data_IF_486118589258
#
_entry.id   IF_486118589258
#
_cell.length_a   1.000
_cell.length_b   1.000
_cell.length_c   1.000
_cell.angle_alpha   90.00
_cell.angle_beta   90.00
_cell.angle_gamma   90.00
#
_symmetry.space_group_name_H-M   'P 1'
#
loop_
_entity.id
_entity.type
_entity.pdbx_description
1 polymer ?
#
# COMPACT_ATOMS: atom_id res chain seq x y z
N UNK A 1 -1.42 45.65 17.10
CA UNK A 1 -2.89 45.86 16.68
C UNK A 1 -3.48 44.55 16.89
N UNK A 2 -2.96 43.41 17.05
CA UNK A 2 -3.61 42.59 17.11
C UNK A 2 -3.56 41.83 18.43
N UNK A 3 -2.61 42.00 19.60
CA UNK A 3 -3.03 41.80 20.84
C UNK A 3 -3.87 42.38 21.71
N UNK A 4 -4.46 43.34 21.24
CA UNK A 4 -5.75 44.24 21.86
C UNK A 4 -6.50 43.49 21.73
N UNK A 5 -6.77 43.15 20.44
CA UNK A 5 -8.05 42.21 20.43
C UNK A 5 -8.43 41.04 21.13
N UNK A 6 -7.43 40.23 21.64
CA UNK A 6 -7.81 39.13 22.16
C UNK A 6 -7.87 39.17 23.91
N UNK A 7 -7.53 40.33 24.18
CA UNK A 7 -7.16 40.48 25.64
C UNK A 7 -9.02 41.05 25.96
N UNK A 8 -9.65 41.50 24.70
CA UNK A 8 -11.39 41.42 24.93
C UNK A 8 -12.14 40.08 25.29
N UNK A 9 -11.61 39.02 24.96
CA UNK A 9 -12.11 37.77 25.13
C UNK A 9 -12.10 36.94 26.46
N UNK A 10 -11.02 37.51 26.85
CA UNK A 10 -10.82 36.75 28.32
C UNK A 10 -11.73 37.33 29.33
N UNK A 11 -12.50 38.53 28.88
CA UNK A 11 -12.67 39.56 30.19
C UNK A 11 -14.22 39.07 30.37
N UNK A 12 -15.14 38.09 29.81
CA UNK A 12 -16.71 37.95 30.10
C UNK A 12 -16.88 36.66 30.60
N UNK A 13 -15.99 36.03 31.35
CA UNK A 13 -16.19 34.55 32.11
C UNK A 13 -16.37 35.21 33.56
N UNK A 14 -17.57 34.97 33.88
CA UNK A 14 -17.86 35.72 35.23
C UNK A 14 -17.57 34.12 36.24
N UNK A 15 -16.08 33.24 36.25
CA UNK A 15 -15.66 32.51 36.88
C UNK A 15 -14.33 33.16 37.67
N UNK A 16 -14.31 32.69 39.12
CA UNK A 16 -12.80 33.62 39.53
C UNK A 16 -12.00 32.54 38.86
N UNK A 17 -10.69 33.19 38.72
CA UNK A 17 -9.25 32.76 38.47
C UNK A 17 -9.07 31.61 39.02
N UNK A 18 -9.35 30.61 38.79
CA UNK A 18 -9.04 29.22 39.37
C UNK A 18 -7.47 29.02 39.40
N UNK A 19 -6.67 28.66 40.47
CA UNK A 19 -5.22 28.11 40.44
C UNK A 19 -5.45 26.83 40.09
N UNK A 20 -4.00 26.83 38.58
CA UNK A 20 -4.43 25.48 38.55
C UNK A 20 -4.22 24.07 38.84
N UNK A 21 -3.63 24.08 40.27
CA UNK A 21 -4.19 23.17 40.85
C UNK A 21 -5.47 22.57 42.23
N UNK A 22 -6.06 23.64 41.83
CA UNK A 22 -7.49 23.44 42.03
C UNK A 22 -8.15 22.84 41.35
N UNK A 23 -8.04 23.10 39.92
CA UNK A 23 -8.26 22.45 38.51
C UNK A 23 -8.28 20.90 38.52
N UNK A 24 -6.78 20.68 39.24
CA UNK A 24 -6.37 19.69 38.49
C UNK A 24 -6.59 18.68 39.80
N UNK A 25 -6.81 19.03 41.29
CA UNK A 25 -7.78 18.25 42.39
C UNK A 25 -8.73 17.95 42.03
N UNK A 26 -9.87 18.95 41.63
CA UNK A 26 -11.16 18.64 41.31
C UNK A 26 -11.43 17.48 39.89
N UNK A 27 -10.81 18.06 38.78
CA UNK A 27 -10.51 17.12 37.75
C UNK A 27 -10.67 15.66 38.48
N UNK A 28 -9.35 15.27 39.50
CA UNK A 28 -9.01 14.24 40.14
C UNK A 28 -9.93 13.22 40.75
N UNK A 29 -10.70 13.92 42.26
CA UNK A 29 -11.93 13.90 42.45
C UNK A 29 -12.88 13.50 41.82
N UNK A 30 -13.22 14.17 40.63
CA UNK A 30 -14.43 14.01 40.22
C UNK A 30 -14.25 12.46 39.03
N UNK A 31 -13.10 12.44 38.61
CA UNK A 31 -12.42 11.36 37.89
C UNK A 31 -12.39 10.19 39.04
N UNK A 32 -12.46 10.07 40.37
CA UNK A 32 -11.83 9.12 41.12
C UNK A 32 -13.76 8.75 41.18
N UNK A 33 -14.18 9.53 41.66
CA UNK A 33 -16.03 9.24 41.91
C UNK A 33 -16.48 8.48 40.79
N UNK A 34 -16.46 8.80 39.35
CA UNK A 34 -16.64 8.10 38.43
C UNK A 34 -15.89 6.81 38.59
N UNK A 35 -15.04 6.60 38.95
CA UNK A 35 -14.22 5.22 38.70
C UNK A 35 -14.67 4.64 39.54
N UNK A 36 -15.23 5.04 41.11
CA UNK A 36 -16.12 4.22 42.16
C UNK A 36 -17.16 4.00 41.58
N UNK A 37 -18.22 4.70 40.74
CA UNK A 37 -19.34 4.19 40.31
C UNK A 37 -19.22 2.85 39.18
N UNK A 38 -18.66 3.35 38.38
CA UNK A 38 -17.98 2.34 37.24
C UNK A 38 -17.75 0.68 37.72
N UNK A 39 -17.06 0.53 39.11
CA UNK A 39 -17.02 0.08 39.56
C UNK A 39 -17.69 -1.23 40.40
N UNK A 40 -18.51 -0.23 41.21
CA UNK A 40 -19.90 -0.51 41.83
C UNK A 40 -21.04 -1.13 40.76
N UNK A 41 -20.84 -0.59 39.63
CA UNK A 41 -21.76 -0.42 38.17
C UNK A 41 -21.43 -2.49 37.57
N UNK A 42 -20.12 -2.65 38.02
CA UNK A 42 -19.28 -3.80 37.32
C UNK A 42 -19.43 -4.94 38.37
N UNK A 43 -19.78 -4.73 39.42
CA UNK A 43 -19.74 -5.82 40.49
C UNK A 43 -21.16 -6.52 40.55
N UNK A 44 -22.37 -5.84 40.22
CA UNK A 44 -23.51 -6.03 39.80
C UNK A 44 -23.54 -6.57 38.50
N UNK A 45 -22.66 -6.72 37.92
CA UNK A 45 -23.08 -7.62 36.20
C UNK A 45 -22.81 -8.86 36.60
N UNK A 46 -23.60 -9.70 36.69
CA UNK A 46 -23.14 -11.47 36.87
C UNK A 46 -22.29 -12.28 36.15
N UNK A 47 -21.87 -13.39 35.83
CA UNK A 47 -20.89 -13.81 34.93
C UNK A 47 -21.52 -13.92 33.76
N UNK A 48 -21.84 -12.88 33.03
CA UNK A 48 -22.66 -13.16 31.66
C UNK A 48 -21.59 -13.02 30.65
N UNK A 49 -21.74 -13.57 29.23
CA UNK A 49 -21.18 -13.56 28.37
C UNK A 49 -20.19 -12.03 27.83
N UNK A 50 -19.05 -11.67 28.04
CA UNK A 50 -18.15 -10.69 27.58
C UNK A 50 -19.03 -10.10 26.19
N UNK A 51 -19.20 -8.89 26.61
CA UNK A 51 -19.25 -7.99 25.84
C UNK A 51 -18.62 -8.22 24.41
N UNK A 52 -18.91 -8.71 23.57
CA UNK A 52 -18.35 -9.14 21.81
C UNK A 52 -18.72 -7.55 21.28
N UNK A 53 -19.72 -7.10 21.40
CA UNK A 53 -19.99 -6.14 20.24
C UNK A 53 -19.67 -4.96 21.48
N UNK A 54 -18.31 -4.41 20.93
CA UNK A 54 -18.65 -2.71 21.25
C UNK A 54 -18.90 -1.30 20.13
N UNK A 55 -20.03 -1.10 19.98
CA UNK A 55 -20.70 -0.15 19.86
C UNK A 55 -19.13 1.15 19.00
N UNK A 56 -19.11 2.08 18.39
CA UNK A 56 -18.67 3.00 17.41
C UNK A 56 -18.97 4.05 18.90
N UNK A 57 -17.83 4.87 19.19
CA UNK A 57 -18.10 5.36 20.17
C UNK A 57 -18.40 6.88 19.73
N UNK A 58 -19.32 7.46 20.49
CA UNK A 58 -20.22 8.81 19.55
C UNK A 58 -19.01 9.80 19.48
N UNK A 59 -18.53 10.65 18.43
CA UNK A 59 -17.90 11.87 17.99
C UNK A 59 -17.92 12.44 19.58
N UNK A 60 -17.03 12.89 20.13
CA UNK A 60 -16.57 13.96 21.68
C UNK A 60 -17.35 13.18 22.82
N UNK A 61 -16.92 11.74 22.50
CA UNK A 61 -17.52 11.06 23.93
C UNK A 61 -16.18 11.26 24.37
N UNK A 62 -16.10 11.45 25.82
CA UNK A 62 -15.41 10.77 26.92
C UNK A 62 -14.45 9.83 26.47
N UNK A 63 -14.68 8.82 26.11
CA UNK A 63 -14.09 7.21 25.47
C UNK A 63 -13.02 7.76 24.01
N UNK A 64 -13.66 8.45 23.14
CA UNK A 64 -12.81 9.12 22.25
C UNK A 64 -11.77 10.12 22.24
N UNK A 65 -12.27 11.39 23.41
CA UNK A 65 -11.34 11.96 24.16
C UNK A 65 -10.07 10.96 24.95
N UNK A 66 -10.25 10.10 25.92
CA UNK A 66 -9.19 9.19 26.44
C UNK A 66 -8.64 8.87 25.31
N UNK A 67 -9.06 7.99 24.70
CA UNK A 67 -8.32 7.06 23.57
C UNK A 67 -7.47 8.52 22.62
N UNK A 68 -7.57 9.59 22.37
CA UNK A 68 -6.73 10.15 21.59
C UNK A 68 -6.09 11.09 22.36
N UNK A 69 -6.00 11.51 24.03
CA UNK A 69 -4.89 11.63 24.82
C UNK A 69 -4.14 10.28 24.57
N UNK A 70 -3.91 9.17 25.44
CA UNK A 70 -3.37 8.06 25.36
C UNK A 70 -3.01 7.44 24.12
N UNK A 71 -3.28 8.25 23.24
CA UNK A 71 -2.78 7.93 21.57
C UNK A 71 -1.67 9.03 21.26
N UNK A 72 -1.73 10.52 21.57
CA UNK A 72 -0.98 11.10 22.00
C UNK A 72 0.28 11.32 23.04
N UNK A 73 0.07 10.58 23.76
CA UNK A 73 1.01 9.86 25.19
C UNK A 73 2.16 9.11 24.44
N UNK A 74 1.21 7.73 24.12
CA UNK A 74 2.07 6.79 23.38
C UNK A 74 2.74 7.01 22.11
N UNK A 75 2.34 8.20 21.25
CA UNK A 75 3.16 9.38 19.86
C UNK A 75 4.58 9.91 20.69
N UNK A 76 4.12 10.44 22.10
CA UNK A 76 5.73 11.27 22.61
C UNK A 76 6.36 10.36 23.08
N UNK A 77 5.74 9.02 23.52
CA UNK A 77 6.84 8.05 24.21
C UNK A 77 7.43 7.16 23.18
N UNK A 78 7.02 7.32 21.60
CA UNK A 78 7.96 6.33 20.99
C UNK A 78 8.90 7.07 20.57
N UNK A 79 10.08 6.66 20.59
CA UNK A 79 11.44 6.61 20.47
C UNK A 79 11.76 6.56 19.07
N UNK A 80 12.34 7.41 17.91
CA UNK A 80 12.14 7.46 16.58
C UNK A 80 13.95 7.68 16.40
N UNK A 81 14.82 6.95 16.02
CA UNK A 81 16.02 7.02 15.93
C UNK A 81 16.76 7.72 14.84
N UNK A 82 17.15 8.79 14.81
CA UNK A 82 17.99 9.39 13.61
C UNK A 82 19.12 8.89 13.17
N UNK A 83 19.82 9.06 11.87
CA UNK A 83 20.69 8.43 10.80
C UNK A 83 22.01 8.54 11.62
N UNK A 84 22.32 9.68 12.66
CA UNK A 84 23.11 9.88 13.56
C UNK A 84 23.36 8.74 14.65
N UNK A 85 22.08 9.00 15.39
CA UNK A 85 22.27 8.34 16.38
C UNK A 85 22.07 6.40 16.03
N UNK A 86 22.05 6.20 14.92
CA UNK A 86 22.39 4.52 14.36
C UNK A 86 23.70 4.63 13.87
N UNK A 87 24.16 5.83 13.45
CA UNK A 87 25.55 5.71 13.15
C UNK A 87 26.27 5.54 14.49
N UNK A 88 26.25 6.21 15.43
CA UNK A 88 26.53 6.38 17.64
C UNK A 88 26.59 4.71 17.56
N UNK A 89 25.14 4.36 17.98
CA UNK A 89 24.87 2.80 18.19
C UNK A 89 25.91 2.00 16.95
N UNK A 90 26.39 2.10 16.13
CA UNK A 90 26.88 0.75 14.89
C UNK A 90 28.45 1.17 15.53
N UNK A 91 28.86 2.45 15.90
CA UNK A 91 30.07 2.58 16.50
C UNK A 91 30.35 2.27 17.27
N UNK A 92 29.14 1.99 18.93
CA UNK A 92 29.28 1.49 19.60
C UNK A 92 29.64 -0.07 19.98
N UNK A 93 28.68 -0.47 19.16
CA UNK A 93 29.11 -1.98 18.60
C UNK A 93 29.93 -2.63 17.92
N UNK A 94 30.82 -1.73 17.16
CA UNK A 94 32.05 -1.97 16.35
C UNK A 94 33.48 -1.47 17.18
N UNK A 95 33.31 -0.73 18.52
CA UNK A 95 34.47 -0.85 19.67
C UNK A 95 33.88 -2.09 20.72
N UNK A 96 33.05 -2.72 20.52
CA UNK A 96 32.82 -3.84 21.94
C UNK A 96 32.06 -5.24 21.06
N UNK A 97 32.07 -5.27 19.76
CA UNK A 97 32.61 -6.44 18.77
C UNK A 97 33.54 -7.30 18.52
N UNK A 98 33.61 -8.07 18.26
CA UNK A 98 34.91 -8.54 17.28
C UNK A 98 34.74 -8.38 15.79
N UNK A 99 35.28 -8.47 14.59
CA UNK A 99 35.50 -8.69 13.55
C UNK A 99 35.04 -10.65 13.49
N UNK A 100 34.27 -10.54 12.22
CA UNK A 100 34.12 -12.30 12.04
C UNK A 100 35.17 -12.77 11.28
N UNK A 101 35.79 -13.87 11.46
CA UNK A 101 36.77 -14.61 10.52
C UNK A 101 37.62 -14.17 10.05
N UNK A 102 36.44 -13.83 8.61
CA UNK A 102 36.58 -13.11 7.48
C UNK A 102 37.03 -11.70 7.10
N UNK A 103 36.80 -11.18 8.59
CA UNK A 103 37.57 -9.79 8.64
C UNK A 103 36.65 -8.80 8.02
N UNK A 104 35.50 -9.29 7.55
CA UNK A 104 34.32 -8.32 6.57
C UNK A 104 33.45 -7.66 7.17
N UNK A 105 32.80 -8.04 8.58
CA UNK A 105 31.81 -8.19 9.62
C UNK A 105 32.20 -8.05 10.76
N UNK A 106 31.60 -6.96 11.54
CA UNK A 106 31.56 -6.52 13.27
C UNK A 106 30.40 -7.84 13.28
N UNK A 107 30.71 -8.64 14.72
CA UNK A 107 29.55 -9.17 15.01
C UNK A 107 29.56 -8.93 16.77
N UNK A 108 28.93 -9.63 17.46
CA UNK A 108 29.29 -8.81 18.93
C UNK A 108 28.02 -10.16 19.71
N UNK A 109 28.55 -10.08 20.89
CA UNK A 109 28.34 -11.17 21.66
C UNK A 109 26.84 -10.80 22.55
N UNK A 110 26.41 -11.60 23.09
CA UNK A 110 24.93 -10.76 24.27
C UNK A 110 25.51 -9.97 25.25
N UNK A 111 26.94 -10.50 26.12
CA UNK A 111 27.14 -9.47 26.79
C UNK A 111 27.75 -8.00 26.01
N UNK A 112 28.37 -8.01 24.99
CA UNK A 112 28.94 -6.73 24.43
C UNK A 112 27.18 -6.08 24.16
N UNK A 113 26.61 -6.84 23.91
CA UNK A 113 25.34 -6.20 23.47
C UNK A 113 24.44 -5.65 24.42
N UNK A 114 24.71 -6.04 25.69
CA UNK A 114 24.17 -5.40 26.94
C UNK A 114 25.14 -4.22 27.67
N UNK A 115 26.36 -4.30 27.14
CA UNK A 115 27.00 -2.89 26.96
C UNK A 115 26.66 -2.08 26.58
N UNK A 116 26.45 -2.16 24.93
CA UNK A 116 25.84 -1.22 24.26
C UNK A 116 24.19 -0.91 24.74
N UNK A 117 23.75 -1.46 24.77
CA UNK A 117 22.29 -0.98 25.72
C UNK A 117 22.68 -0.29 26.70
N UNK A 118 23.56 -0.29 27.44
CA UNK A 118 23.81 0.41 29.10
C UNK A 118 24.35 1.74 28.55
N UNK A 119 25.44 1.98 27.38
CA UNK A 119 25.56 3.14 26.79
C UNK A 119 24.45 3.86 26.13
N UNK A 120 24.26 3.40 25.46
CA UNK A 120 22.39 3.78 24.55
C UNK A 120 21.81 4.35 25.60
N UNK A 121 21.47 3.67 26.64
CA UNK A 121 20.33 4.20 27.75
C UNK A 121 21.05 5.95 28.81
N UNK A 122 21.77 5.68 28.95
CA UNK A 122 22.94 6.96 29.16
C UNK A 122 22.65 8.33 27.59
N UNK A 123 23.05 8.17 26.78
CA UNK A 123 22.86 8.56 25.94
C UNK A 123 20.78 8.98 24.98
N UNK A 124 20.64 7.97 24.82
CA UNK A 124 19.31 8.09 24.51
C UNK A 124 17.91 8.00 24.90
N UNK A 125 18.19 7.93 26.67
CA UNK A 125 17.25 7.64 27.60
C UNK A 125 16.65 6.33 27.92
N UNK A 126 15.85 6.09 28.20
CA UNK A 126 15.38 4.58 28.97
C UNK A 126 14.54 3.80 27.72
N UNK A 127 13.64 4.60 26.99
CA UNK A 127 13.19 4.11 25.49
C UNK A 127 13.83 2.96 24.52
N UNK A 128 15.40 3.53 24.54
CA UNK A 128 15.96 2.52 23.34
C UNK A 128 15.70 1.10 24.49
N UNK A 129 15.47 0.39 25.65
CA UNK A 129 15.36 -0.53 26.13
C UNK A 129 14.36 -1.39 25.27
N UNK A 130 13.37 -0.79 24.49
CA UNK A 130 12.54 -2.03 24.65
C UNK A 130 13.14 -2.37 22.89
N UNK A 131 14.39 -1.95 22.43
CA UNK A 131 15.25 -2.24 21.10
C UNK A 131 16.37 -3.61 21.68
N UNK A 132 16.40 -3.21 22.76
CA UNK A 132 17.83 -3.93 22.94
C UNK A 132 17.21 -5.43 23.89
N UNK A 133 16.07 -5.78 24.19
CA UNK A 133 15.57 -7.02 24.65
C UNK A 133 16.26 -8.40 24.30
N UNK A 134 16.64 -9.16 25.32
CA UNK A 134 17.08 -10.72 24.95
C UNK A 134 16.36 -11.01 24.13
N UNK A 135 14.76 -11.22 23.97
CA UNK A 135 14.08 -11.89 22.63
C UNK A 135 14.59 -11.13 21.59
N UNK A 136 15.00 -9.61 21.24
CA UNK A 136 15.31 -9.04 20.13
C UNK A 136 16.81 -9.86 19.63
N UNK A 137 17.86 -10.50 20.57
CA UNK A 137 19.06 -10.80 20.56
C UNK A 137 18.61 -11.84 19.70
N UNK A 138 18.07 -12.93 20.35
CA UNK A 138 17.88 -14.37 19.87
C UNK A 138 17.34 -14.20 18.44
N UNK A 139 16.38 -13.46 17.83
CA UNK A 139 16.06 -13.53 16.53
C UNK A 139 16.96 -13.54 15.58
N UNK A 140 18.47 -13.04 15.65
CA UNK A 140 19.42 -12.69 14.52
C UNK A 140 20.31 -14.32 14.93
N UNK A 141 20.53 -14.79 13.35
CA UNK A 141 21.81 -15.94 13.28
C UNK A 141 22.96 -15.68 14.43
N UNK A 142 22.88 -16.51 15.19
CA UNK A 142 24.22 -16.78 15.81
C UNK A 142 25.62 -17.69 14.99
N UNK A 143 26.74 -16.69 15.41
CA UNK A 143 27.58 -17.93 15.41
C UNK A 143 28.14 -18.75 16.12
N UNK A 144 29.52 -20.10 15.94
CA UNK A 144 29.45 -20.63 16.84
C UNK A 144 30.18 -20.24 18.38
N UNK A 145 30.64 -18.74 17.99
CA UNK A 145 30.82 -17.82 19.14
C UNK A 145 29.63 -17.08 20.19
N UNK A 146 28.04 -17.23 19.33
CA UNK A 146 26.85 -17.01 19.58
C UNK A 146 26.82 -15.23 19.62
N UNK A 147 27.48 -14.63 18.78
CA UNK A 147 27.45 -13.65 18.33
C UNK A 147 26.78 -13.31 17.23
N UNK A 148 25.79 -11.88 17.34
CA UNK A 148 25.24 -11.55 16.28
C UNK A 148 25.68 -10.74 14.95
N UNK A 149 25.28 -10.52 13.90
CA UNK A 149 25.69 -9.28 12.88
C UNK A 149 25.26 -7.98 13.42
N UNK A 150 26.27 -7.03 13.58
CA UNK A 150 25.86 -5.35 13.85
C UNK A 150 25.30 -5.42 12.87
N UNK A 151 25.68 -5.33 11.58
CA UNK A 151 24.90 -4.40 10.31
C UNK A 151 23.20 -5.02 10.14
N UNK A 152 23.32 -6.84 10.49
CA UNK A 152 21.94 -6.73 10.39
C UNK A 152 21.10 -6.62 11.70
N UNK A 153 21.16 -6.21 12.68
CA UNK A 153 21.10 -5.66 13.80
C UNK A 153 20.58 -3.80 13.82
N UNK A 154 21.69 -3.61 13.38
CA UNK A 154 21.54 -1.97 12.60
C UNK A 154 19.78 -1.83 11.82
N UNK A 155 20.13 -2.63 10.32
CA UNK A 155 19.25 -2.37 9.84
C UNK A 155 17.55 -2.78 10.57
N UNK A 156 17.78 -3.66 11.60
CA UNK A 156 16.42 -3.84 12.51
C UNK A 156 15.95 -3.00 12.90
N UNK A 157 17.06 -1.97 13.47
CA UNK A 157 16.88 -0.55 14.09
C UNK A 157 15.97 0.13 12.88
N UNK A 158 16.74 0.40 12.12
CA UNK A 158 16.12 1.20 11.16
C UNK A 158 14.83 1.16 10.69
N UNK A 159 14.45 -0.28 10.29
CA UNK A 159 13.38 -0.87 9.83
C UNK A 159 12.37 -0.35 11.01
N UNK A 160 12.41 -0.93 12.29
CA UNK A 160 11.45 -0.67 13.63
C UNK A 160 11.29 0.61 13.85
N UNK A 161 11.90 1.80 13.31
CA UNK A 161 12.21 3.20 13.52
C UNK A 161 11.21 3.55 12.13
N UNK A 162 11.57 3.09 10.78
CA UNK A 162 10.56 3.87 9.63
C UNK A 162 9.18 3.31 9.93
N UNK A 163 9.42 1.86 10.44
CA UNK A 163 7.60 1.25 10.85
C UNK A 163 6.86 2.32 11.73
N UNK A 164 7.80 2.75 13.20
CA UNK A 164 7.04 3.88 14.01
C UNK A 164 6.85 4.70 13.24
N UNK A 165 7.87 5.64 12.68
CA UNK A 165 7.56 6.71 12.37
C UNK A 165 6.20 6.74 11.16
N UNK A 166 6.51 5.75 10.33
CA UNK A 166 5.24 5.50 9.35
C UNK A 166 3.75 5.17 10.17
N UNK A 167 4.09 4.66 11.55
CA UNK A 167 2.73 4.48 12.15
C UNK A 167 2.08 5.58 12.62
N UNK A 168 3.11 6.55 13.16
CA UNK A 168 2.68 7.77 13.85
C UNK A 168 2.18 9.16 12.28
N UNK A 169 3.07 9.09 11.45
CA UNK A 169 2.38 9.81 10.29
C UNK A 169 0.78 9.16 9.63
N UNK A 170 0.74 7.87 9.40
CA UNK A 170 -0.43 7.40 8.95
C UNK A 170 -1.64 7.63 10.26
N UNK A 171 -1.37 7.53 11.29
CA UNK A 171 -1.97 7.68 12.44
C UNK A 171 -2.73 9.24 12.50
N UNK A 172 -1.66 10.30 12.30
CA UNK A 172 -2.00 11.64 12.02
C UNK A 172 -3.15 11.73 11.46
N UNK A 173 -3.62 11.08 10.64
CA UNK A 173 -5.12 11.20 9.34
C UNK A 173 -6.24 10.41 9.92
N UNK A 174 -5.98 9.46 10.96
CA UNK A 174 -6.93 8.80 11.62
C UNK A 174 -7.52 9.28 12.88
N UNK A 175 -8.36 10.56 13.10
CA UNK A 175 -8.97 11.67 14.14
C UNK A 175 -9.70 10.72 14.81
N UNK A 176 -10.71 9.71 14.68
CA UNK A 176 -11.39 8.78 15.01
C UNK A 176 -10.85 7.73 15.96
N UNK A 177 -9.62 7.08 15.86
CA UNK A 177 -8.75 5.78 16.01
C UNK A 177 -9.34 4.98 15.65
N UNK A 178 -10.08 4.85 14.54
CA UNK A 178 -10.31 3.63 13.79
C UNK A 178 -9.61 2.37 13.38
N UNK A 179 -8.26 3.05 13.18
CA UNK A 179 -7.21 1.71 12.77
C UNK A 179 -7.07 1.76 11.61
N UNK A 180 -8.13 2.92 10.59
CA UNK A 180 -7.96 2.73 9.37
C UNK A 180 -7.88 4.06 8.71
N UNK A 181 -7.77 3.84 7.33
CA UNK A 181 -8.03 5.36 6.27
C UNK A 181 -8.59 5.46 5.23
N UNK A 182 -9.80 5.84 5.15
CA UNK A 182 -10.64 6.08 4.44
C UNK A 182 -9.77 6.62 2.88
N UNK A 183 -10.36 6.55 1.71
CA UNK A 183 -9.35 6.80 0.47
C UNK A 183 -9.36 8.68 0.32
N UNK A 184 -10.66 9.25 0.98
CA UNK A 184 -10.25 10.65 1.67
C UNK A 184 -9.04 11.11 2.03
N UNK A 185 -8.94 10.48 3.55
CA UNK A 185 -8.04 10.63 4.54
C UNK A 185 -6.34 10.03 3.62
N UNK A 186 -6.36 9.11 3.34
CA UNK A 186 -5.20 8.71 2.13
C UNK A 186 -5.00 9.79 1.30
N UNK A 187 -6.08 10.14 0.81
CA UNK A 187 -5.40 11.43 -0.40
C UNK A 187 -5.07 12.55 0.30
N UNK A 188 -5.35 13.08 1.74
CA UNK A 188 -5.21 14.21 2.47
C UNK A 188 -3.67 14.44 2.56
N UNK A 189 -3.25 12.90 3.35
CA UNK A 189 -2.13 12.31 3.97
C UNK A 189 -0.65 11.92 2.30
N UNK A 190 -1.13 11.70 1.41
CA UNK A 190 -0.03 12.05 0.33
C UNK A 190 -0.01 13.40 -0.47
N UNK A 191 -0.83 14.20 -0.27
CA UNK A 191 -1.35 15.55 -1.08
C UNK A 191 -0.39 16.49 0.24
N UNK A 192 -0.03 16.17 1.55
CA UNK A 192 0.53 16.80 2.74
C UNK A 192 2.00 16.59 2.29
N UNK A 193 2.11 15.34 1.53
CA UNK A 193 3.71 14.79 1.40
C UNK A 193 4.53 16.14 -0.10
N UNK A 194 3.28 16.24 -1.10
CA UNK A 194 4.15 17.19 -2.05
C UNK A 194 5.10 18.63 -1.88
N UNK A 195 4.46 19.23 -0.77
CA UNK A 195 5.52 20.21 -0.13
C UNK A 195 7.08 19.94 0.67
N UNK A 196 7.02 18.47 1.13
CA UNK A 196 8.32 17.80 1.82
C UNK A 196 9.08 17.43 1.11
N UNK A 197 8.86 17.15 -0.14
CA UNK A 197 9.61 16.14 -0.94
C UNK A 197 10.13 16.97 -2.61
N UNK A 198 11.11 16.68 -2.27
CA UNK A 198 11.80 17.46 -3.81
C UNK A 198 11.31 16.44 -4.76
N UNK A 199 11.08 15.51 -4.71
CA UNK A 199 10.69 15.07 -6.31
C UNK A 199 8.86 14.96 -6.95
N UNK A 200 8.84 16.13 -6.13
CA UNK A 200 6.87 16.26 -5.89
C UNK A 200 7.10 17.87 -6.16
N UNK A 201 8.07 18.52 -6.27
CA UNK A 201 8.45 20.10 -5.75
C UNK A 201 7.92 21.11 -6.92
N UNK A 202 8.21 20.55 -8.80
CA UNK A 202 7.34 20.64 -9.69
C UNK A 202 6.31 20.63 -10.24
N UNK A 203 5.46 20.47 -9.50
CA UNK A 203 3.85 20.16 -9.46
C UNK A 203 2.79 21.20 -9.25
N UNK A 204 2.43 21.63 -10.52
CA UNK A 204 1.45 22.56 -10.87
C UNK A 204 0.43 22.20 -9.64
N UNK A 205 -0.53 23.41 -8.86
CA UNK A 205 -1.41 23.34 -7.70
C UNK A 205 -2.71 22.88 -8.45
N UNK A 206 -3.03 23.07 -9.70
CA UNK A 206 -4.24 22.75 -10.03
C UNK A 206 -4.35 21.01 -10.46
N UNK A 207 -2.63 20.03 -10.64
CA UNK A 207 -2.53 19.04 -10.74
C UNK A 207 -2.96 18.08 -9.45
N UNK A 208 -2.45 19.36 -8.22
CA UNK A 208 -2.72 18.25 -7.05
C UNK A 208 -3.99 17.28 -6.76
N UNK A 209 -4.80 18.02 -6.92
CA UNK A 209 -5.80 17.21 -7.13
C UNK A 209 -6.23 15.34 -7.44
N UNK A 210 -5.69 15.52 -8.76
CA UNK A 210 -5.86 14.36 -9.66
C UNK A 210 -4.38 13.11 -9.19
N UNK A 211 -3.28 14.18 -8.75
CA UNK A 211 -2.16 13.37 -8.30
C UNK A 211 -2.46 12.78 -6.63
N UNK A 212 -3.23 13.58 -5.80
CA UNK A 212 -3.59 12.60 -4.59
C UNK A 212 -4.87 11.50 -5.22
N UNK A 213 -5.35 11.66 -5.93
CA UNK A 213 -6.64 10.45 -6.58
C UNK A 213 -5.69 9.36 -7.20
N UNK A 214 -5.07 9.80 -8.21
CA UNK A 214 -4.13 8.20 -8.59
C UNK A 214 -2.71 7.83 -7.98
N UNK A 215 -2.60 8.56 -7.02
CA UNK A 215 -1.30 8.03 -5.98
C UNK A 215 -1.66 7.07 -5.11
N UNK A 216 -2.87 7.29 -4.73
CA UNK A 216 -3.71 6.57 -3.71
C UNK A 216 -4.08 5.48 -4.11
N UNK A 217 -4.53 5.45 -5.45
CA UNK A 217 -5.04 4.15 -6.12
C UNK A 217 -4.33 2.81 -5.77
N UNK A 218 -3.02 2.80 -5.83
CA UNK A 218 -1.75 2.09 -5.88
C UNK A 218 -2.05 1.42 -4.05
N UNK A 219 -2.17 2.41 -2.99
CA UNK A 219 -2.45 1.69 -1.99
C UNK A 219 -3.94 1.16 -1.69
N UNK A 220 -4.89 1.95 -2.01
CA UNK A 220 -6.53 1.07 -2.20
C UNK A 220 -6.29 -0.54 -2.88
N UNK A 221 -5.81 -0.19 -3.91
CA UNK A 221 -5.75 -1.22 -4.87
C UNK A 221 -5.22 -2.81 -4.03
N UNK A 222 -3.67 -2.00 -3.43
CA UNK A 222 -3.12 -3.26 -2.73
C UNK A 222 -3.49 -3.67 -1.47
N UNK A 223 -3.97 -2.71 -0.80
CA UNK A 223 -4.06 -3.15 0.69
C UNK A 223 -5.88 -2.64 0.71
N UNK A 224 -6.76 -2.14 0.14
CA UNK A 224 -8.01 -1.46 0.35
C UNK A 224 -9.12 -2.40 0.71
N UNK A 225 -10.11 -2.42 1.50
CA UNK A 225 -11.11 -3.20 1.96
C UNK A 225 -11.95 -2.11 1.73
N UNK A 226 -13.48 -2.32 0.79
CA UNK A 226 -14.50 -1.67 0.88
C UNK A 226 -14.26 0.33 0.97
N UNK A 227 -13.28 0.53 0.08
CA UNK A 227 -12.79 2.28 0.10
C UNK A 227 -11.61 2.43 1.84
N UNK A 228 -11.63 1.62 2.47
CA UNK A 228 -10.42 1.68 3.69
C UNK A 228 -9.42 0.61 3.80
N UNK A 229 -8.11 1.19 4.47
CA UNK A 229 -6.81 0.67 4.00
C UNK A 229 -6.89 0.71 6.01
N UNK A 230 -6.48 -0.34 6.32
CA UNK A 230 -6.11 -0.67 7.51
C UNK A 230 -4.39 -0.13 7.82
N UNK A 231 -4.44 0.70 9.14
CA UNK A 231 -2.98 1.08 9.39
C UNK A 231 -1.82 0.24 9.09
N UNK A 232 -2.28 -0.81 10.38
CA UNK A 232 -1.21 -2.32 10.31
C UNK A 232 -1.09 -2.73 8.70
N UNK A 233 -1.93 -2.77 7.93
CA UNK A 233 -1.22 -3.31 6.90
C UNK A 233 -0.79 -2.71 5.80
N UNK A 234 -0.19 -1.24 6.09
CA UNK A 234 0.27 -0.53 5.26
C UNK A 234 1.61 -0.08 5.87
N UNK A 235 2.11 0.00 7.52
CA UNK A 235 2.94 0.42 7.93
C UNK A 235 4.43 -0.42 7.22
N UNK A 236 4.40 -1.85 7.31
CA UNK A 236 5.21 -2.36 6.85
C UNK A 236 4.94 -3.08 4.97
N UNK A 237 4.41 -2.11 4.58
CA UNK A 237 4.24 -2.62 2.66
C UNK A 237 4.75 -2.14 1.96
N UNK A 238 5.17 -2.83 1.06
CA UNK A 238 6.27 -2.56 0.01
C UNK A 238 5.46 -1.06 -0.54
N UNK A 239 4.52 -1.32 -0.77
CA UNK A 239 3.86 -0.14 -1.24
C UNK A 239 3.60 1.23 -0.70
N UNK A 240 3.96 1.41 0.85
CA UNK A 240 4.12 2.39 1.45
C UNK A 240 5.67 2.54 1.70
N UNK A 241 6.93 1.61 1.49
CA UNK A 241 8.51 2.05 1.55
C UNK A 241 8.51 2.65 0.21
N UNK A 242 8.04 1.93 -1.44
CA UNK A 242 8.29 2.68 -2.41
C UNK A 242 7.25 4.13 -2.52
N UNK A 243 6.29 5.06 -1.80
CA UNK A 243 6.36 5.85 -1.43
C UNK A 243 7.36 6.86 -0.12
N UNK A 244 8.24 5.82 0.50
CA UNK A 244 8.90 6.22 1.46
C UNK A 244 10.29 6.52 0.89
N UNK A 245 10.33 6.21 -0.59
CA UNK A 245 11.70 6.36 -1.00
C UNK A 245 11.60 7.85 -2.19
N UNK A 246 10.62 8.35 -1.97
CA UNK A 246 10.58 9.23 -2.39
C UNK A 246 10.89 10.39 -1.56
N UNK A 247 10.91 10.42 -0.29
CA UNK A 247 11.67 11.24 0.57
C UNK A 247 12.86 11.45 0.46
N UNK A 248 13.69 10.63 -0.01
CA UNK A 248 15.13 10.60 -0.44
C UNK A 248 15.59 11.76 -1.59
N UNK A 249 15.94 12.42 -1.11
CA UNK A 249 16.78 13.76 -2.62
C UNK A 249 17.65 13.17 -3.43
N UNK A 250 18.23 11.76 -3.61
CA UNK A 250 19.20 11.49 -4.15
C UNK A 250 18.60 10.71 -5.27
N UNK A 251 17.19 10.55 -5.47
CA UNK A 251 16.44 9.41 -6.58
C UNK A 251 17.12 9.89 -8.06
N UNK A 252 17.29 9.16 -8.44
CA UNK A 252 17.91 9.51 -10.36
C UNK A 252 16.52 9.37 -11.20
N UNK A 253 16.25 9.71 -11.88
CA UNK A 253 15.65 10.03 -13.31
C UNK A 253 14.76 8.71 -13.50
N UNK A 254 15.54 7.21 -13.76
CA UNK A 254 15.19 6.24 -13.82
C UNK A 254 14.17 5.78 -13.02
N UNK A 255 14.31 5.79 -11.46
CA UNK A 255 14.13 5.77 -9.86
C UNK A 255 12.90 6.08 -10.19
N UNK A 256 12.77 7.42 -10.51
CA UNK A 256 11.41 8.09 -10.37
C UNK A 256 10.56 7.75 -11.47
N UNK A 257 10.93 7.40 -12.42
CA UNK A 257 9.97 7.09 -13.48
C UNK A 257 9.53 5.23 -13.36
N UNK A 258 9.81 4.68 -12.55
CA UNK A 258 9.72 3.59 -12.01
C UNK A 258 8.50 3.47 -10.59
N UNK A 259 8.94 4.71 -10.29
CA UNK A 259 8.03 4.73 -8.48
C UNK A 259 6.67 5.67 -9.02
N UNK A 260 5.57 4.36 -8.87
CA UNK A 260 4.65 5.31 -8.88
C UNK A 260 4.25 6.11 -8.12
N UNK A 261 4.13 6.61 -6.96
CA UNK A 261 4.56 7.79 -6.03
C UNK A 261 4.77 9.52 -6.92
N UNK A 262 5.75 8.97 -7.95
CA UNK A 262 6.66 10.01 -8.32
C UNK A 262 5.68 11.27 -9.09
N UNK A 263 6.16 12.19 -9.40
CA UNK A 263 5.20 13.55 -10.27
C UNK A 263 5.14 12.85 -11.41
N UNK A 264 6.23 12.19 -12.39
CA UNK A 264 6.62 11.88 -13.56
C UNK A 264 5.52 10.53 -13.81
N UNK A 265 5.35 9.59 -12.87
CA UNK A 265 4.56 8.54 -13.05
C UNK A 265 2.99 8.85 -12.87
N UNK A 266 2.98 9.61 -12.05
CA UNK A 266 1.01 9.85 -11.99
C UNK A 266 0.83 10.59 -13.16
N UNK A 267 1.97 11.74 -13.10
CA UNK A 267 1.33 12.42 -14.70
C UNK A 267 1.50 11.83 -16.60
N UNK A 268 2.25 10.58 -16.08
CA UNK A 268 1.88 9.66 -17.31
C UNK A 268 1.18 8.85 -17.66
N UNK A 269 0.46 8.41 -16.50
CA UNK A 269 -1.13 7.55 -16.22
C UNK A 269 -2.26 8.65 -16.32
N UNK A 270 -2.01 10.32 -16.10
CA UNK A 270 -2.82 10.97 -16.71
C UNK A 270 -3.05 11.58 -17.40
N UNK A 271 -1.34 11.82 -18.49
CA UNK A 271 -1.69 12.38 -19.93
C UNK A 271 -2.32 11.17 -20.73
N UNK A 272 -2.03 9.82 -20.64
CA UNK A 272 -2.41 8.55 -20.99
C UNK A 272 -3.73 8.42 -21.27
N UNK A 273 -4.36 8.65 -20.00
CA UNK A 273 -5.91 8.84 -19.92
C UNK A 273 -6.26 10.36 -20.81
N UNK A 274 -5.93 11.54 -20.98
CA UNK A 274 -6.23 12.48 -21.96
C UNK A 274 -5.99 12.11 -23.34
N UNK A 275 -4.66 11.50 -23.27
CA UNK A 275 -4.66 11.08 -25.02
C UNK A 275 -5.53 9.80 -25.56
N UNK A 276 -6.33 9.30 -24.57
CA UNK A 276 -7.59 8.37 -24.66
C UNK A 276 -8.76 9.06 -24.93
N UNK A 277 -9.00 10.12 -24.06
CA UNK A 277 -9.96 10.97 -23.82
C UNK A 277 -10.58 12.05 -25.51
N UNK A 278 -11.21 11.76 -26.51
CA UNK A 278 -10.71 12.64 -27.64
C UNK A 278 -11.52 13.26 -27.43
N UNK A 279 -12.87 13.25 -26.77
CA UNK A 279 -13.94 14.98 -26.72
C UNK A 279 -13.92 15.21 -25.39
N UNK A 280 -12.83 14.83 -24.71
CA UNK A 280 -12.04 15.84 -23.10
C UNK A 280 -13.44 15.99 -22.58
N UNK A 281 -14.37 14.94 -22.44
CA UNK A 281 -15.33 14.77 -20.94
C UNK A 281 -14.90 14.32 -19.92
N UNK A 282 -14.03 13.69 -19.86
CA UNK A 282 -13.57 13.03 -18.82
C UNK A 282 -13.70 11.84 -18.00
N UNK A 283 -14.13 11.11 -19.33
CA UNK A 283 -14.55 9.49 -19.05
C UNK A 283 -14.22 8.89 -20.72
N UNK A 284 -13.63 7.60 -20.64
CA UNK A 284 -13.30 6.75 -21.82
C UNK A 284 -14.60 5.67 -22.21
N UNK A 285 -14.94 5.90 -23.42
CA UNK A 285 -15.83 5.32 -24.08
C UNK A 285 -15.02 4.00 -24.44
N UNK A 286 -15.49 2.72 -24.85
CA UNK A 286 -14.97 1.47 -25.57
C UNK A 286 -14.14 1.58 -25.87
N UNK A 287 -14.40 2.21 -27.40
CA UNK A 287 -14.37 3.03 -28.80
C UNK A 287 -12.72 3.48 -28.17
N UNK A 288 -12.69 4.70 -27.11
CA UNK A 288 -11.52 5.60 -26.93
C UNK A 288 -10.43 4.75 -26.46
N UNK A 289 -11.23 3.50 -25.60
CA UNK A 289 -9.93 3.11 -24.25
C UNK A 289 -9.62 1.77 -25.45
N UNK A 290 -10.07 1.68 -26.86
CA UNK A 290 -9.75 0.66 -27.64
C UNK A 290 -8.47 0.65 -28.46
N UNK A 291 -7.52 2.50 -28.47
CA UNK A 291 -6.82 2.35 -28.78
C UNK A 291 -5.50 2.15 -27.82
N UNK A 292 -5.68 1.62 -26.31
CA UNK A 292 -4.96 1.47 -25.73
C UNK A 292 -3.99 0.18 -26.40
N UNK A 293 -2.50 0.44 -25.78
CA UNK A 293 -1.30 -0.48 -26.40
C UNK A 293 -1.66 -0.34 -27.82
N UNK A 294 -1.89 0.83 -28.37
CA UNK A 294 -1.89 0.78 -29.80
C UNK A 294 -2.98 -0.31 -30.48
N UNK A 295 -3.75 -0.63 -29.87
CA UNK A 295 -4.84 -1.04 -30.44
C UNK A 295 -4.62 -2.64 -30.95
N UNK A 296 -3.63 -3.69 -29.85
CA UNK A 296 -3.25 -4.57 -29.64
C UNK A 296 -3.95 -5.30 -29.18
N UNK A 297 -5.32 -5.12 -28.05
CA UNK A 297 -5.76 -5.02 -27.00
C UNK A 297 -6.88 -5.77 -27.70
N UNK A 298 -7.43 -7.20 -27.14
CA UNK A 298 -8.65 -7.76 -27.56
C UNK A 298 -10.04 -7.06 -27.61
N UNK A 299 -11.00 -6.89 -28.42
CA UNK A 299 -12.35 -6.26 -27.90
C UNK A 299 -13.03 -7.17 -27.44
N UNK A 300 -12.55 -7.97 -26.64
CA UNK A 300 -13.57 -9.19 -26.34
C UNK A 300 -13.07 -9.03 -24.55
N UNK A 301 -11.56 -8.60 -24.37
CA UNK A 301 -11.33 -8.46 -23.09
C UNK A 301 -11.55 -7.06 -22.47
N UNK A 302 -11.41 -6.05 -23.46
CA UNK A 302 -11.87 -4.72 -23.41
C UNK A 302 -13.52 -4.74 -22.62
N UNK A 303 -14.40 -5.00 -23.63
CA UNK A 303 -15.95 -5.14 -22.82
C UNK A 303 -16.01 -6.13 -21.70
N UNK A 304 -15.11 -7.16 -21.65
CA UNK A 304 -14.97 -7.42 -20.24
C UNK A 304 -14.91 -6.75 -19.50
N UNK A 305 -13.59 -5.74 -19.25
CA UNK A 305 -13.15 -4.79 -18.24
C UNK A 305 -14.22 -3.68 -18.32
N UNK A 306 -15.30 -3.41 -19.09
CA UNK A 306 -16.24 -2.11 -19.18
C UNK A 306 -17.38 -3.24 -18.36
N UNK A 307 -17.57 -4.18 -18.54
CA UNK A 307 -19.05 -5.01 -18.57
C UNK A 307 -18.66 -5.23 -16.64
N UNK A 308 -17.33 -6.03 -15.75
CA UNK A 308 -16.82 -5.96 -14.56
C UNK A 308 -16.66 -4.82 -13.66
N UNK A 309 -15.64 -4.00 -14.19
CA UNK A 309 -14.93 -3.11 -13.84
C UNK A 309 -15.40 -1.45 -13.47
N UNK A 310 -16.59 -1.17 -15.07
CA UNK A 310 -16.71 0.09 -15.25
C UNK A 310 -18.47 0.49 -14.80
N UNK A 311 -18.65 1.78 -14.08
CA UNK A 311 -19.43 2.00 -13.24
C UNK A 311 -21.01 1.63 -14.25
N UNK A 312 -21.39 0.49 -14.14
CA UNK A 312 -22.87 0.29 -14.33
C UNK A 312 -23.92 1.21 -14.14
N UNK A 313 -23.58 1.81 -12.65
CA UNK A 313 -25.29 2.59 -12.61
C UNK A 313 -24.52 4.08 -11.19
N UNK A 314 -24.72 5.16 -12.05
CA UNK A 314 -25.48 6.22 -11.28
C UNK A 314 -26.81 6.64 -11.13
N UNK A 315 -27.28 7.01 -10.18
CA UNK A 315 -28.71 7.63 -10.02
C UNK A 315 -28.10 8.98 -9.82
N UNK A 316 -28.56 9.98 -11.00
CA UNK A 316 -28.69 11.26 -10.88
C UNK A 316 -30.00 11.85 -11.32
N UNK A 317 -30.77 12.50 -10.01
CA UNK A 317 -31.99 12.96 -9.96
C UNK A 317 -32.92 12.42 -10.40
N UNK A 318 -32.48 11.03 -9.64
CA UNK A 318 -33.75 9.90 -9.23
C UNK A 318 -33.95 8.60 -10.37
N UNK A 319 -33.03 8.93 -11.67
CA UNK A 319 -32.40 8.31 -12.66
C UNK A 319 -31.74 7.04 -13.02
N UNK A 320 -31.29 6.02 -13.05
CA UNK A 320 -30.32 5.54 -13.37
C UNK A 320 -29.81 5.53 -14.70
N UNK A 321 -28.36 6.22 -14.51
CA UNK A 321 -27.88 6.44 -15.89
C UNK A 321 -26.90 5.06 -16.08
N UNK A 322 -27.04 4.35 -16.88
CA UNK A 322 -26.00 3.56 -17.23
C UNK A 322 -24.86 4.64 -18.49
N UNK A 323 -23.86 4.42 -17.59
CA UNK A 323 -22.78 5.37 -18.62
C UNK A 323 -21.63 3.86 -18.73
N UNK A 324 -21.44 3.50 -19.50
CA UNK A 324 -20.47 2.44 -20.22
C UNK A 324 -19.08 3.43 -20.63
N UNK A 325 -18.80 4.24 -19.67
CA UNK A 325 -17.88 4.76 -19.92
C UNK A 325 -17.16 5.07 -18.47
N UNK A 326 -15.81 4.51 -18.17
CA UNK A 326 -14.67 4.48 -17.32
C UNK A 326 -13.86 5.62 -17.38
N UNK A 327 -14.20 6.15 -15.59
CA UNK A 327 -13.37 7.05 -15.63
C UNK A 327 -11.76 7.02 -15.04
N UNK A 328 -11.19 7.93 -14.61
CA UNK A 328 -9.74 8.40 -14.39
C UNK A 328 -9.38 7.22 -13.03
N UNK A 329 -10.35 7.28 -12.35
CA UNK A 329 -10.16 5.76 -11.49
C UNK A 329 -10.20 4.41 -11.70
N UNK A 330 -10.96 4.20 -12.38
CA UNK A 330 -11.07 2.65 -12.81
C UNK A 330 -10.04 2.89 -13.94
N UNK A 331 -9.88 3.49 -14.71
CA UNK A 331 -8.81 3.35 -15.96
C UNK A 331 -7.41 3.27 -14.81
N UNK A 332 -6.97 4.49 -13.50
CA UNK A 332 -5.81 3.92 -13.02
C UNK A 332 -5.60 2.71 -12.21
N UNK A 333 -6.75 1.76 -11.86
CA UNK A 333 -7.10 0.65 -11.58
C UNK A 333 -6.66 -0.42 -12.58
N UNK A 334 -6.97 -0.07 -13.61
CA UNK A 334 -6.72 -0.67 -14.95
C UNK A 334 -5.27 -1.03 -15.12
N UNK A 335 -4.38 0.28 -15.03
CA UNK A 335 -2.85 0.23 -15.27
C UNK A 335 -2.43 -0.56 -14.21
N UNK A 336 -3.01 0.05 -13.03
CA UNK A 336 -2.17 -0.72 -11.81
C UNK A 336 -2.15 -2.37 -11.72
N UNK A 337 -3.21 -2.81 -12.50
CA UNK A 337 -4.17 -4.24 -12.26
C UNK A 337 -2.96 -4.87 -13.54
N UNK A 338 -2.66 -4.07 -14.46
CA UNK A 338 -2.16 -4.60 -15.96
C UNK A 338 -0.69 -4.36 -15.65
N UNK A 339 -0.16 -3.61 -14.57
CA UNK A 339 1.33 -3.33 -14.58
C UNK A 339 1.88 -4.62 -13.29
N UNK A 340 1.10 -5.12 -12.99
CA UNK A 340 1.28 -6.48 -11.57
C UNK A 340 0.41 -7.22 -11.97
N UNK A 341 0.46 -7.70 -13.05
CA UNK A 341 -0.86 -8.88 -13.20
C UNK A 341 0.21 -10.56 -12.60
N UNK A 342 0.72 -10.33 -11.79
CA UNK A 342 1.55 -11.44 -10.92
C UNK A 342 1.00 -11.03 -9.44
N UNK A 343 0.52 -9.72 -9.55
CA UNK A 343 0.07 -9.88 -7.67
C UNK A 343 -1.56 -10.61 -7.31
N UNK A 344 -1.46 -11.19 -6.25
CA UNK A 344 -2.82 -11.54 -5.94
C UNK A 344 -4.28 -10.24 -6.21
N UNK A 345 -3.66 -9.31 -6.08
CA UNK A 345 -4.76 -7.86 -6.46
C UNK A 345 -4.94 -7.90 -7.88
N UNK A 346 -4.46 -8.24 -8.92
CA UNK A 346 -4.52 -8.51 -9.89
C UNK A 346 -5.15 -9.51 -10.97
N UNK A 347 -4.74 -10.45 -9.99
CA UNK A 347 -5.48 -11.96 -10.56
C UNK A 347 -6.85 -11.84 -10.04
N UNK A 348 -7.01 -11.38 -8.68
CA UNK A 348 -8.85 -11.02 -8.68
C UNK A 348 -9.36 -10.04 -9.64
N UNK A 349 -8.70 -8.85 -9.93
CA UNK A 349 -9.33 -8.45 -10.99
C UNK A 349 -9.73 -8.80 -12.18
N UNK A 350 -8.31 -9.77 -12.74
CA UNK A 350 -9.20 -9.98 -13.61
C UNK A 350 -9.52 -11.06 -14.35
N UNK A 351 -9.72 -12.18 -13.12
CA UNK A 351 -9.96 -13.09 -13.18
C UNK A 351 -11.27 -13.62 -13.38
N UNK A 352 -12.46 -12.14 -12.94
CA UNK A 352 -13.88 -11.97 -13.14
C UNK A 352 -13.79 -11.71 -14.20
N UNK A 353 -12.79 -11.37 -15.23
CA UNK A 353 -13.13 -11.19 -16.50
C UNK A 353 -13.09 -12.41 -17.46
N UNK A 354 -12.82 -13.28 -16.92
CA UNK A 354 -12.35 -14.34 -18.49
C UNK A 354 -13.62 -15.58 -17.07
N UNK A 355 -13.78 -15.57 -15.86
CA UNK A 355 -15.15 -16.40 -15.83
C UNK A 355 -16.19 -16.36 -15.94
N UNK A 356 -16.58 -16.23 -17.50
CA UNK A 356 -18.06 -15.71 -18.27
C UNK A 356 -19.39 -16.30 -17.42
N UNK A 357 -18.96 -17.62 -16.62
CA UNK A 357 -20.61 -18.15 -16.22
C UNK A 357 -20.31 -18.00 -14.22
N UNK A 358 -19.14 -17.01 -13.92
CA UNK A 358 -19.11 -16.83 -12.44
C UNK A 358 -19.36 -17.93 -11.69
N UNK A 359 -18.72 -18.66 -12.07
CA UNK A 359 -18.21 -20.06 -11.15
C UNK A 359 -17.59 -20.40 -10.12
N UNK A 360 -16.58 -19.42 -10.00
CA UNK A 360 -15.27 -19.02 -9.55
C UNK A 360 -14.06 -20.31 -10.52
N UNK A 361 -14.34 -20.25 -11.43
CA UNK A 361 -13.51 -21.58 -12.66
C UNK A 361 -12.96 -20.91 -13.92
N UNK A 362 -12.21 -21.15 -14.12
CA UNK A 362 -11.85 -20.88 -16.30
C UNK A 362 -11.65 -22.34 -16.26
N UNK A 363 -12.62 -22.24 -17.34
CA UNK A 363 -12.48 -24.02 -18.24
C UNK A 363 -11.77 -23.69 -19.80
N UNK A 364 -11.34 -24.75 -20.61
CA UNK A 364 -10.68 -24.64 -21.32
C UNK A 364 -11.55 -24.13 -22.50
N UNK A 365 -12.82 -23.97 -21.99
CA UNK A 365 -14.18 -23.45 -23.12
C UNK A 365 -13.89 -21.82 -23.06
N UNK A 366 -13.77 -21.08 -22.00
CA UNK A 366 -13.55 -19.56 -21.59
C UNK A 366 -12.02 -19.31 -22.62
N UNK A 367 -11.03 -20.17 -22.02
CA UNK A 367 -10.04 -20.07 -23.11
C UNK A 367 -9.89 -19.91 -24.71
N UNK A 368 -10.76 -21.23 -24.66
CA UNK A 368 -10.99 -21.30 -25.95
C UNK A 368 -11.74 -19.88 -26.50
N UNK A 369 -12.55 -19.39 -26.07
CA UNK A 369 -13.08 -18.59 -26.20
C UNK A 369 -12.29 -16.54 -26.82
N UNK A 370 -11.47 -16.68 -25.61
CA UNK A 370 -10.76 -15.72 -25.38
C UNK A 370 -10.02 -15.60 -26.83
N UNK A 371 -8.68 -16.74 -26.70
CA UNK A 371 -8.09 -17.35 -27.58
C UNK A 371 -8.36 -16.94 -28.74
N UNK A 372 -9.57 -17.25 -29.40
CA UNK A 372 -9.97 -17.41 -30.60
C UNK A 372 -9.95 -15.92 -31.24
N UNK A 373 -10.18 -14.44 -30.28
CA UNK A 373 -10.34 -13.98 -30.47
C UNK A 373 -8.67 -13.01 -31.34
N UNK A 374 -7.96 -13.27 -30.17
CA UNK A 374 -6.39 -13.16 -30.42
C UNK A 374 -5.93 -13.82 -31.22
N UNK A 375 -6.34 -15.08 -32.02
CA UNK A 375 -6.02 -16.00 -33.09
C UNK A 375 -6.45 -14.89 -34.35
N UNK A 376 -7.68 -14.48 -34.39
CA UNK A 376 -8.18 -13.56 -34.98
C UNK A 376 -6.99 -12.40 -35.68
N UNK A 377 -7.20 -11.42 -34.13
CA UNK A 377 -6.11 -10.03 -34.71
C UNK A 377 -4.60 -10.98 -35.02
N UNK A 378 -3.79 -12.00 -34.67
CA UNK A 378 -3.18 -12.47 -35.06
C UNK A 378 -2.39 -12.67 -36.46
N UNK A 379 -3.57 -13.38 -37.19
CA UNK A 379 -3.83 -13.13 -38.22
C UNK A 379 -4.04 -11.98 -39.25
N UNK A 380 -5.08 -11.39 -38.50
CA UNK A 380 -5.58 -9.93 -39.78
C UNK A 380 -4.76 -8.73 -38.83
N UNK A 381 -4.42 -8.35 -37.41
CA UNK A 381 -3.67 -7.14 -37.35
C UNK A 381 -2.31 -7.73 -37.23
N UNK A 382 -1.82 -8.40 -36.55
CA UNK A 382 -0.15 -9.21 -36.88
C UNK A 382 0.29 -9.50 -37.92
N UNK A 383 -0.53 -9.99 -39.26
CA UNK A 383 -0.02 -10.33 -40.38
C UNK A 383 0.43 -11.62 -40.07
N UNK A 384 0.03 -12.20 -38.92
CA UNK A 384 0.78 -13.73 -39.26
C UNK A 384 0.07 -14.51 -39.37
N UNK A 385 0.80 -16.31 -39.57
CA UNK A 385 0.21 -17.63 -40.22
C UNK A 385 -1.26 -17.75 -39.37
N UNK A 386 -2.26 -18.42 -40.39
CA UNK A 386 -3.39 -18.70 -39.95
C UNK A 386 -3.88 -20.28 -39.19
N UNK A 387 -2.34 -21.25 -40.09
CA UNK A 387 -2.26 -22.47 -39.26
C UNK A 387 -2.10 -22.96 -38.08
N UNK A 388 -1.72 -21.75 -37.03
CA UNK A 388 -1.85 -21.72 -35.61
C UNK A 388 -3.15 -22.63 -34.84
N UNK A 389 -2.58 -23.48 -33.81
CA UNK A 389 -3.64 -24.43 -32.89
C UNK A 389 -4.13 -23.88 -32.33
N UNK A 390 -5.25 -23.47 -32.02
CA UNK A 390 -5.70 -22.84 -30.64
C UNK A 390 -5.92 -23.63 -29.48
N UNK A 391 -5.89 -24.65 -29.99
CA UNK A 391 -6.08 -26.16 -28.84
C UNK A 391 -5.06 -26.54 -28.32
N UNK A 392 -3.75 -26.21 -29.39
CA UNK A 392 -2.39 -26.50 -28.62
C UNK A 392 -2.16 -24.90 -28.13
N UNK A 393 -2.17 -24.10 -27.88
CA UNK A 393 -2.30 -23.28 -26.92
C UNK A 393 -3.01 -22.92 -25.47
N UNK A 394 -4.37 -23.85 -25.46
CA UNK A 394 -4.92 -23.64 -24.83
C UNK A 394 -4.64 -25.15 -24.00
N UNK A 395 -3.90 -25.97 -24.48
CA UNK A 395 -2.85 -27.41 -24.08
C UNK A 395 -1.77 -26.77 -23.19
N UNK A 396 -1.36 -26.16 -23.93
CA UNK A 396 -0.14 -25.53 -23.09
C UNK A 396 0.02 -24.31 -22.56
N UNK A 397 -1.31 -23.39 -22.09
CA UNK A 397 -2.28 -22.87 -20.94
C UNK A 397 -2.44 -23.73 -20.17
N UNK A 398 -3.10 -24.58 -20.56
CA UNK A 398 -3.32 -25.41 -19.19
C UNK A 398 -2.27 -26.35 -18.59
N UNK A 399 -1.05 -26.67 -19.12
CA UNK A 399 0.21 -27.30 -18.96
C UNK A 399 0.95 -26.41 -18.11
N UNK A 400 0.52 -25.32 -18.50
CA UNK A 400 1.82 -23.97 -17.82
C UNK A 400 0.80 -23.55 -15.95
N UNK A 401 -0.15 -23.38 -16.10
CA UNK A 401 -1.41 -23.22 -14.24
C UNK A 401 -1.31 -24.48 -14.40
N UNK A 402 -1.10 -25.64 -14.40
CA UNK A 402 -1.13 -27.00 -13.78
C UNK A 402 -2.26 -26.99 -12.60
N UNK A 403 -3.60 -26.76 -13.13
CA UNK A 403 -4.67 -26.51 -12.42
C UNK A 403 -5.04 -28.00 -11.11
N UNK A 404 -5.08 -27.76 -9.67
CA UNK A 404 -5.81 -28.83 -9.15
C UNK A 404 -6.21 -29.68 -9.17
N UNK A 405 -7.32 -29.09 -10.06
CA UNK A 405 -8.51 -30.17 -11.08
C UNK A 405 -8.21 -29.83 -11.99
N UNK A 406 -8.18 -31.32 -12.85
CA UNK A 406 -7.94 -31.33 -14.64
C UNK A 406 -9.08 -29.96 -14.80
N UNK A 407 -8.01 -29.54 -15.72
CA UNK A 407 -8.94 -28.11 -16.71
C UNK A 407 -10.07 -27.28 -16.15
N UNK A 408 -9.53 -27.15 -15.36
CA UNK A 408 -10.39 -25.96 -13.95
C UNK A 408 -9.60 -24.98 -13.28
N UNK A 409 -9.07 -24.26 -13.67
CA UNK A 409 -8.37 -23.32 -13.26
C UNK A 409 -9.02 -22.40 -12.04
N UNK A 410 -8.81 -21.69 -11.35
CA UNK A 410 -9.06 -21.23 -9.81
C UNK A 410 -8.17 -20.40 -9.95
N UNK A 411 -8.80 -18.81 -9.18
CA UNK A 411 -7.34 -17.72 -8.70
C UNK A 411 -6.33 -18.31 -7.91
N UNK A 412 -6.21 -19.24 -6.79
CA UNK A 412 -5.24 -19.92 -6.56
C UNK A 412 -4.30 -21.22 -6.95
N UNK A 413 -4.90 -21.28 -8.09
CA UNK A 413 -4.31 -22.09 -9.05
C UNK A 413 -2.94 -21.19 -9.97
N UNK A 414 -3.47 -19.90 -10.34
CA UNK A 414 -2.82 -19.16 -11.12
C UNK A 414 -2.01 -18.16 -10.04
N UNK A 415 -2.24 -18.03 -8.64
CA UNK A 415 -1.16 -17.21 -7.90
C UNK A 415 -0.24 -18.92 -7.47
N UNK A 416 -0.41 -19.87 -7.37
CA UNK A 416 0.85 -20.91 -6.89
C UNK A 416 1.51 -21.16 -7.83
N UNK A 417 0.84 -21.03 -9.08
CA UNK A 417 1.86 -21.53 -10.30
C UNK A 417 2.79 -20.23 -10.48
N UNK A 418 2.78 -19.24 -10.50
CA UNK A 418 3.50 -17.95 -10.80
C UNK A 418 3.09 -17.49 -12.06
N UNK A 419 2.47 -18.22 -13.07
CA UNK A 419 2.30 -18.00 -14.46
C UNK A 419 1.22 -16.93 -14.76
N UNK A 420 0.60 -16.42 -13.82
CA UNK A 420 -0.72 -15.50 -14.00
C UNK A 420 -0.11 -14.68 -15.08
N UNK A 421 0.63 -13.53 -14.44
CA UNK A 421 1.07 -12.45 -15.76
C UNK A 421 1.16 -13.33 -17.36
N UNK A 422 1.78 -14.43 -17.67
CA UNK A 422 1.62 -14.93 -18.82
C UNK A 422 0.38 -14.71 -19.27
N UNK A 423 -0.41 -15.90 -18.45
CA UNK A 423 -2.04 -16.23 -18.69
C UNK A 423 -2.81 -14.81 -19.13
N UNK A 424 -2.68 -13.89 -18.31
CA UNK A 424 -3.78 -12.78 -19.00
C UNK A 424 -2.57 -12.22 -19.96
N UNK A 425 -1.63 -11.65 -20.30
CA UNK A 425 -1.41 -11.33 -21.17
C UNK A 425 -1.70 -12.32 -22.59
N UNK A 426 -1.07 -13.39 -22.52
CA UNK A 426 -1.36 -14.46 -23.81
C UNK A 426 -2.80 -13.53 -24.47
N UNK A 427 -4.43 -13.89 -23.23
CA UNK A 427 -5.48 -13.99 -23.46
C UNK A 427 -6.10 -12.26 -23.85
N UNK A 428 -5.38 -11.45 -23.41
CA UNK A 428 -6.09 -10.32 -23.77
C UNK A 428 -5.57 -8.99 -24.93
N UNK A 429 -4.35 -9.73 -25.08
CA UNK A 429 -3.36 -8.52 -26.12
C UNK A 429 -2.35 -9.58 -26.97
N UNK A 430 -3.23 -8.90 -28.30
CA UNK A 430 -2.07 -9.96 -29.52
C UNK A 430 -0.49 -9.31 -29.39
N UNK A 431 0.30 -8.62 -29.43
CA UNK A 431 1.38 -8.11 -29.02
C UNK A 431 1.67 -8.75 -28.08
N UNK A 432 0.83 -8.95 -26.82
CA UNK A 432 1.76 -9.64 -25.83
C UNK A 432 1.70 -11.34 -26.01
N UNK A 433 0.97 -12.07 -27.00
CA UNK A 433 1.22 -13.41 -27.26
C UNK A 433 1.95 -13.15 -28.39
N UNK A 434 2.32 -12.46 -28.99
CA UNK A 434 3.45 -12.62 -30.20
C UNK A 434 5.16 -13.08 -29.51
N UNK A 435 4.91 -11.91 -28.49
CA UNK A 435 6.24 -11.70 -27.84
C UNK A 435 6.32 -12.91 -26.98
N UNK A 436 5.60 -13.19 -26.59
CA UNK A 436 5.75 -14.62 -26.08
C UNK A 436 5.91 -15.98 -26.67
N UNK A 437 5.12 -15.91 -28.02
CA UNK A 437 5.67 -16.67 -29.07
C UNK A 437 7.05 -17.11 -29.35
N UNK A 438 7.37 -15.82 -29.77
CA UNK A 438 8.59 -15.58 -30.31
C UNK A 438 9.85 -15.81 -29.23
N UNK A 439 9.20 -15.80 -27.97
CA UNK A 439 10.41 -15.59 -26.80
C UNK A 439 11.85 -16.21 -26.77
N UNK A 440 11.70 -17.52 -27.56
CA UNK A 440 13.42 -17.83 -28.05
C UNK A 440 14.02 -17.43 -28.86
N UNK A 441 13.24 -16.51 -29.93
CA UNK A 441 14.13 -15.96 -30.77
C UNK A 441 14.67 -14.71 -30.61
N UNK A 442 13.66 -14.11 -29.77
CA UNK A 442 14.41 -12.61 -29.26
C UNK A 442 14.91 -12.75 -27.93
N UNK A 443 15.18 -13.65 -27.33
CA UNK A 443 16.50 -13.92 -26.07
C UNK A 443 17.57 -14.28 -27.29
N UNK A 444 17.72 -14.71 -28.47
CA UNK A 444 18.76 -14.52 -29.09
C UNK A 444 19.36 -13.26 -30.02
N UNK A 445 18.31 -12.26 -30.38
CA UNK A 445 18.80 -11.22 -30.55
C UNK A 445 19.62 -10.51 -29.93
N UNK A 446 19.02 -10.33 -28.42
CA UNK A 446 19.71 -9.20 -27.02
C UNK A 446 21.04 -9.78 -27.29
N UNK A 447 21.58 -11.62 -27.15
CA UNK A 447 22.74 -11.61 -27.18
C UNK A 447 23.59 -11.66 -28.03
N UNK A 448 23.15 -11.29 -29.38
CA UNK A 448 23.93 -10.74 -30.66
C UNK A 448 24.24 -9.86 -30.63
N UNK A 449 23.03 -8.73 -30.63
CA UNK A 449 23.75 -6.97 -30.12
C UNK A 449 24.54 -6.70 -29.45
N UNK A 450 24.77 -7.47 -28.03
CA UNK A 450 25.93 -7.23 -27.01
C UNK A 450 27.16 -7.70 -27.67
N UNK A 451 27.47 -8.14 -28.62
CA UNK A 451 28.59 -8.78 -29.26
C UNK A 451 29.54 -7.57 -29.59
#
# INVERSE_FOLDING_TARGET
MLLSALNGFVKDSLEPDREPEDIEQEVQQEFCSILEQYETSKQKAAPSIPSFYKPKAKADSTATLVKREAKRRKEQDTLLLSEDELRQIWYMMEELGAYSDSGDEVRINYDGFSQVLTRCRECFGPQIEAYFKAPVFLKFERDGNGCISANQFLNYLNLRTTMHQNRLELSAFDPDNTGSLTTEQLEEYVKSLVPQVSALSDMQPSFLKDYGRIAVRKLLFFHGKNGCVRIRDLVNSIVLQELNELKNNQLQEHQLISNWFSFQSTQRVYKTFLALDEDMNGLLSRSEFSAISNGTMSPLFISRIFEEHVMRMRVVQGRTVHRDEMDLMAFTDFVLAWDHRTHPAAIKYFFDLFDLKKQGVITPVELYIFFKEIHHMWVHVMHEYADLSIYDVVDEILDMVKPKVTARITPEDLAASGMSGIFFSMLSDVKQFYDYNYRENLMHQDDDSGS
#
